data_IF_614399857152
#
_entry.id   IF_614399857152
#
_cell.length_a   1.000
_cell.length_b   1.000
_cell.length_c   1.000
_cell.angle_alpha   90.00
_cell.angle_beta   90.00
_cell.angle_gamma   90.00
#
_symmetry.space_group_name_H-M   'P 1'
#
loop_
_entity.id
_entity.type
_entity.pdbx_description
1 polymer ?
#
# COMPACT_ATOMS: atom_id res chain seq x y z
N UNK A 1 15.53 -15.77 -7.10
CA UNK A 1 16.01 -14.83 -6.14
C UNK A 1 16.42 -13.65 -7.60
N UNK A 2 16.30 -13.60 -8.30
CA UNK A 2 16.84 -11.93 -9.18
C UNK A 2 15.71 -11.58 -9.46
N UNK A 3 14.30 -11.62 -9.20
CA UNK A 3 13.24 -10.60 -9.69
C UNK A 3 12.85 -10.02 -8.27
N UNK A 4 13.36 -10.40 -6.98
CA UNK A 4 13.21 -9.45 -6.28
C UNK A 4 14.20 -8.13 -5.83
N UNK A 5 15.54 -8.68 -6.60
CA UNK A 5 16.57 -7.55 -5.89
C UNK A 5 16.15 -6.16 -8.07
N UNK A 6 15.43 -6.85 -8.32
CA UNK A 6 15.63 -5.80 -9.52
C UNK A 6 14.24 -4.37 -8.62
N UNK A 7 13.23 -5.07 -8.42
CA UNK A 7 12.26 -4.04 -7.69
C UNK A 7 12.63 -3.31 -6.52
N UNK A 8 13.81 -4.04 -5.89
CA UNK A 8 14.24 -3.50 -4.50
C UNK A 8 14.99 -2.13 -5.44
N UNK A 9 16.20 -2.29 -6.24
CA UNK A 9 16.76 -1.57 -6.42
C UNK A 9 15.69 -0.03 -7.06
N UNK A 10 14.64 -0.13 -7.97
CA UNK A 10 13.58 0.87 -8.56
C UNK A 10 12.97 1.52 -7.24
N UNK A 11 12.83 0.85 -6.13
CA UNK A 11 11.96 1.64 -4.94
C UNK A 11 12.72 2.28 -4.42
N UNK A 12 14.10 1.75 -3.93
CA UNK A 12 15.44 2.68 -3.36
C UNK A 12 15.55 4.21 -3.95
N UNK A 13 15.70 3.31 -5.29
CA UNK A 13 16.74 4.57 -6.14
C UNK A 13 14.99 5.69 -6.05
N UNK A 14 13.74 5.53 -6.35
CA UNK A 14 12.26 6.11 -6.20
C UNK A 14 12.56 6.93 -4.84
N UNK A 15 13.03 6.10 -3.81
CA UNK A 15 12.85 6.75 -2.47
C UNK A 15 14.04 7.47 -2.20
N UNK A 16 15.13 7.47 -2.57
CA UNK A 16 15.84 8.47 -2.27
C UNK A 16 16.29 9.52 -3.19
N UNK A 17 15.83 9.69 -4.32
CA UNK A 17 15.39 10.51 -5.26
C UNK A 17 14.34 11.71 -4.94
N UNK A 18 13.11 10.82 -4.32
CA UNK A 18 11.84 11.04 -3.46
C UNK A 18 12.04 11.89 -2.44
N UNK A 19 13.07 11.63 -1.94
CA UNK A 19 13.99 12.06 -0.05
C UNK A 19 14.09 13.70 -0.88
N UNK A 20 15.25 13.61 -1.65
CA UNK A 20 15.95 14.60 -1.97
C UNK A 20 15.23 16.08 -2.52
N UNK A 21 14.10 15.58 -3.28
CA UNK A 21 13.34 16.94 -3.71
C UNK A 21 12.36 16.91 -2.53
N UNK A 22 12.51 16.34 -1.65
CA UNK A 22 11.08 16.22 -0.52
C UNK A 22 9.89 16.05 -1.01
N UNK A 23 9.32 15.34 -1.61
CA UNK A 23 8.35 14.53 -2.13
C UNK A 23 8.19 12.85 -2.21
N UNK A 24 8.73 12.62 -0.79
CA UNK A 24 8.76 11.14 -0.65
C UNK A 24 6.86 11.05 -0.29
N UNK A 25 6.49 11.51 0.40
CA UNK A 25 5.05 11.86 0.75
C UNK A 25 4.07 12.02 -0.12
N UNK A 26 4.19 12.33 -0.92
CA UNK A 26 3.11 12.55 -1.83
C UNK A 26 3.53 11.30 -2.67
N UNK A 27 4.44 10.59 -3.12
CA UNK A 27 4.71 9.38 -4.02
C UNK A 27 4.07 8.34 -2.97
N UNK A 28 4.42 8.39 -1.74
CA UNK A 28 3.56 7.14 -0.94
C UNK A 28 2.50 7.33 -0.80
N UNK A 29 1.65 8.76 -1.06
CA UNK A 29 0.35 8.67 -1.39
C UNK A 29 0.03 8.28 -2.23
N UNK A 30 0.65 8.42 -3.67
CA UNK A 30 0.42 8.29 -4.73
C UNK A 30 0.23 6.47 -5.37
N UNK A 31 1.17 5.80 -4.42
CA UNK A 31 1.18 4.54 -4.34
C UNK A 31 0.53 4.04 -3.71
N UNK A 32 -0.30 4.24 -2.44
CA UNK A 32 -1.28 3.63 -1.85
C UNK A 32 -2.31 3.88 -2.52
N UNK A 33 -2.44 4.83 -3.16
CA UNK A 33 -3.58 5.01 -4.21
C UNK A 33 -4.37 4.15 -5.42
N UNK A 34 -2.50 4.05 -5.97
CA UNK A 34 -2.52 2.83 -6.67
C UNK A 34 -2.10 1.32 -6.45
N UNK A 35 -2.32 1.20 -5.35
CA UNK A 35 -2.53 -0.48 -4.40
C UNK A 35 -3.62 -0.55 -4.74
N UNK A 36 -4.48 0.15 -4.15
CA UNK A 36 -5.75 0.05 -3.04
C UNK A 36 -6.72 -0.45 -4.98
N UNK A 37 -6.08 0.70 -6.00
CA UNK A 37 -6.57 0.06 -6.85
C UNK A 37 -6.52 -0.95 -8.20
N UNK A 38 -5.40 -1.36 -7.99
CA UNK A 38 -4.64 -2.77 -8.70
C UNK A 38 -5.05 -3.65 -7.99
N UNK A 39 -5.66 -3.96 -6.55
CA UNK A 39 -6.02 -5.07 -6.03
C UNK A 39 -7.65 -4.74 -6.27
N UNK A 40 -8.48 -3.50 -6.11
CA UNK A 40 -9.76 -3.81 -6.67
C UNK A 40 -9.83 -3.89 -7.91
N UNK A 41 -9.19 -3.77 -8.37
CA UNK A 41 -9.29 -3.92 -10.13
C UNK A 41 -8.89 -5.35 -10.63
N UNK A 42 -8.48 -6.01 -10.59
CA UNK A 42 -7.52 -7.35 -11.16
C UNK A 42 -7.43 -7.09 -12.77
N UNK A 43 -8.53 -7.02 -13.52
CA UNK A 43 -8.20 -6.39 -14.93
C UNK A 43 -7.02 -5.69 -15.30
N UNK A 44 -7.03 -4.55 -14.68
CA UNK A 44 -5.81 -3.28 -14.42
C UNK A 44 -4.56 -4.41 -14.53
N UNK A 45 -3.90 -5.31 -13.90
CA UNK A 45 -2.83 -5.61 -13.72
C UNK A 45 -2.82 -6.60 -15.35
N UNK A 46 -4.02 -7.65 -15.45
CA UNK A 46 -3.74 -8.38 -16.95
C UNK A 46 -3.74 -7.16 -18.02
N UNK A 47 -4.17 -6.01 -17.99
CA UNK A 47 -3.98 -4.97 -19.06
C UNK A 47 -2.88 -4.37 -18.90
N UNK A 48 -2.23 -4.51 -17.66
CA UNK A 48 -0.39 -3.43 -18.03
C UNK A 48 0.18 -4.50 -18.32
N UNK A 49 0.21 -5.98 -18.16
CA UNK A 49 0.99 -6.81 -18.51
C UNK A 49 0.62 -7.56 -19.91
N UNK A 50 0.03 -7.22 -20.42
CA UNK A 50 -0.68 -7.59 -21.89
C UNK A 50 0.17 -6.97 -23.00
N UNK A 51 0.98 -7.37 -23.71
CA UNK A 51 2.01 -6.80 -24.85
C UNK A 51 1.13 -6.15 -25.97
N UNK A 52 -0.06 -6.49 -26.17
CA UNK A 52 -0.77 -5.59 -27.59
C UNK A 52 -1.64 -4.06 -27.13
N UNK A 53 -1.50 -3.45 -25.95
CA UNK A 53 -1.27 -2.51 -25.20
C UNK A 53 -0.26 -2.08 -25.57
N UNK A 54 -0.28 -0.29 -25.78
CA UNK A 54 0.68 0.36 -26.07
C UNK A 54 1.83 1.00 -24.93
N UNK A 55 2.66 1.23 -24.47
CA UNK A 55 3.25 2.10 -23.47
C UNK A 55 2.18 3.27 -23.02
N UNK A 56 1.97 4.63 -24.07
CA UNK A 56 1.17 5.02 -23.50
C UNK A 56 -0.22 5.38 -23.12
N UNK A 57 -0.97 4.22 -23.74
CA UNK A 57 -2.39 3.37 -22.93
C UNK A 57 -1.76 2.94 -21.31
N UNK A 58 -0.83 2.11 -21.36
CA UNK A 58 -0.10 1.51 -19.78
C UNK A 58 0.29 2.53 -19.11
N UNK A 59 1.00 4.10 -19.38
CA UNK A 59 0.90 5.04 -18.57
C UNK A 59 -0.26 5.54 -18.13
N UNK A 60 -1.00 6.16 -19.29
CA UNK A 60 -2.24 6.62 -19.12
C UNK A 60 -3.31 6.02 -18.00
N UNK A 61 -3.16 5.02 -18.13
CA UNK A 61 -3.88 3.68 -17.33
C UNK A 61 -2.99 3.87 -15.54
N UNK A 62 -2.13 3.78 -15.37
CA UNK A 62 -0.77 3.71 -14.13
C UNK A 62 -1.69 5.32 -13.83
N UNK A 63 -1.32 6.47 -14.47
CA UNK A 63 -1.53 7.54 -13.68
C UNK A 63 -2.70 8.27 -13.40
N UNK A 64 -4.07 7.36 -13.94
CA UNK A 64 -5.47 7.64 -13.78
C UNK A 64 -5.50 6.69 -12.23
N UNK A 65 -5.01 5.55 -12.35
CA UNK A 65 -5.12 4.51 -11.36
C UNK A 65 -4.35 5.17 -10.17
N UNK A 66 -3.40 5.91 -10.08
CA UNK A 66 -2.64 6.74 -9.04
C UNK A 66 -3.43 7.83 -8.34
N UNK A 67 -4.57 7.92 -9.26
CA UNK A 67 -5.44 9.23 -8.61
C UNK A 67 -5.61 10.17 -8.98
N UNK A 68 -4.38 10.37 -9.76
CA UNK A 68 -3.56 11.74 -11.00
C UNK A 68 -4.92 12.25 -12.03
N UNK A 69 -5.75 12.98 -12.17
CA UNK A 69 -6.53 13.18 -12.58
C UNK A 69 -5.69 14.44 -13.89
N UNK A 70 -5.47 13.39 -15.02
CA UNK A 70 -4.98 14.26 -16.27
C UNK A 70 -6.09 15.12 -17.14
N UNK A 71 -7.13 15.40 -16.40
CA UNK A 71 -7.89 16.59 -17.33
C UNK A 71 -8.93 16.86 -16.05
N UNK A 72 -9.27 16.79 -15.07
CA UNK A 72 -9.88 17.65 -13.77
C UNK A 72 -9.31 18.85 -12.86
N UNK A 73 -9.50 19.35 -13.29
CA UNK A 73 -9.54 20.98 -12.34
C UNK A 73 -9.63 20.77 -11.11
N UNK A 74 -8.15 20.68 -10.48
CA UNK A 74 -7.73 20.72 -9.37
C UNK A 74 -8.07 21.64 -8.33
N UNK A 75 -8.75 22.07 -7.12
CA UNK A 75 -9.11 23.10 -6.44
C UNK A 75 -8.00 23.87 -6.76
N UNK A 76 -7.91 25.81 -6.91
CA UNK A 76 -7.20 26.47 -7.25
C UNK A 76 -6.36 27.21 -6.18
N UNK A 77 -6.28 26.52 -4.88
CA UNK A 77 -5.45 26.41 -3.83
C UNK A 77 -3.98 25.47 -3.95
N UNK A 78 -4.19 24.51 -4.87
CA UNK A 78 -3.03 24.05 -5.22
C UNK A 78 -2.22 23.52 -6.41
N UNK A 79 -2.86 25.21 -7.26
CA UNK A 79 -2.77 25.25 -8.63
C UNK A 79 -0.83 25.16 -9.06
N UNK A 80 -0.13 25.33 -8.00
CA UNK A 80 1.26 25.71 -8.13
C UNK A 80 1.94 24.24 -8.79
N UNK A 81 1.52 23.04 -8.72
CA UNK A 81 1.72 21.59 -8.91
C UNK A 81 1.56 21.32 -9.80
N UNK A 82 0.50 21.53 -10.57
CA UNK A 82 -0.63 20.60 -12.18
C UNK A 82 0.70 20.91 -13.24
N UNK A 83 1.07 21.87 -14.12
CA UNK A 83 2.66 21.46 -14.85
C UNK A 83 3.94 20.80 -14.25
N UNK A 84 4.07 20.98 -13.05
CA UNK A 84 4.98 20.77 -12.23
C UNK A 84 5.39 19.28 -11.86
N UNK A 85 3.72 18.44 -11.82
CA UNK A 85 3.29 17.35 -11.66
C UNK A 85 3.47 16.25 -12.95
N UNK A 86 3.54 17.23 -13.94
CA UNK A 86 3.63 16.57 -15.15
C UNK A 86 4.87 15.84 -15.72
N UNK A 87 6.10 16.82 -14.86
CA UNK A 87 7.18 16.54 -15.22
C UNK A 87 7.58 16.01 -13.93
N UNK A 88 7.26 15.65 -12.80
CA UNK A 88 7.22 14.82 -11.36
C UNK A 88 7.92 13.58 -11.73
N UNK A 89 9.03 13.67 -10.90
CA UNK A 89 9.97 12.47 -10.27
C UNK A 89 8.96 11.47 -10.53
N UNK A 90 7.72 11.03 -9.92
CA UNK A 90 6.64 10.48 -9.68
C UNK A 90 6.33 9.38 -11.65
N UNK A 91 5.74 10.91 -12.09
CA UNK A 91 5.28 10.41 -13.62
C UNK A 91 6.70 10.03 -14.83
N UNK A 92 8.24 10.38 -14.18
CA UNK A 92 9.27 9.82 -15.13
C UNK A 92 9.47 8.41 -14.43
N UNK A 93 9.12 8.45 -13.39
CA UNK A 93 9.16 6.59 -12.70
C UNK A 93 8.56 5.75 -13.39
N UNK A 94 7.01 6.09 -13.65
CA UNK A 94 6.07 5.13 -14.28
C UNK A 94 6.43 5.12 -15.92
N UNK A 95 7.06 6.30 -16.51
CA UNK A 95 7.56 6.36 -18.19
C UNK A 95 8.52 5.19 -17.53
N UNK A 96 9.97 5.46 -17.28
CA UNK A 96 11.05 4.45 -16.79
C UNK A 96 11.16 2.73 -16.54
N UNK A 97 9.85 2.69 -15.89
CA UNK A 97 8.81 1.42 -15.70
C UNK A 97 8.57 0.45 -17.19
N UNK A 98 8.10 1.28 -18.12
CA UNK A 98 7.47 1.02 -19.00
C UNK A 98 8.38 0.67 -20.18
N UNK A 99 9.43 2.02 -20.15
CA UNK A 99 10.11 1.90 -21.23
C UNK A 99 11.30 0.40 -21.24
N UNK A 100 11.27 -0.07 -19.81
CA UNK A 100 11.79 -1.26 -19.61
C UNK A 100 11.20 -2.56 -19.30
N UNK A 101 10.01 -2.63 -19.89
CA UNK A 101 8.78 -3.87 -20.04
C UNK A 101 8.72 -4.39 -18.25
N UNK A 102 9.03 -3.52 -17.33
CA UNK A 102 8.85 -3.91 -15.68
C UNK A 102 7.68 -3.49 -14.85
N UNK A 103 6.58 -3.24 -15.69
CA UNK A 103 4.95 -3.30 -15.04
C UNK A 103 4.52 -4.45 -14.31
N UNK A 104 5.00 -5.60 -14.71
CA UNK A 104 4.88 -6.73 -13.73
C UNK A 104 5.58 -6.74 -12.68
N UNK A 105 6.59 -5.91 -12.44
CA UNK A 105 7.39 -5.55 -11.09
C UNK A 105 6.47 -4.34 -9.97
N UNK A 106 5.67 -3.69 -10.28
CA UNK A 106 5.26 -2.66 -10.13
C UNK A 106 3.87 -2.70 -8.25
N UNK A 107 3.76 -3.78 -8.49
CA UNK A 107 3.16 -4.30 -6.53
C UNK A 107 4.35 -4.12 -6.07
N UNK A 108 4.96 -5.12 -6.65
CA UNK A 108 6.35 -5.15 -5.29
C UNK A 108 7.21 -4.08 -4.82
N UNK A 109 7.27 -3.29 -6.10
CA UNK A 109 8.35 -1.89 -6.16
C UNK A 109 7.51 -1.07 -4.79
N UNK A 110 6.18 -0.94 -5.55
CA UNK A 110 4.65 -0.13 -4.41
C UNK A 110 5.39 -0.32 -2.99
N UNK A 111 5.39 -1.92 -3.15
CA UNK A 111 5.52 -2.61 -1.49
C UNK A 111 6.48 -1.94 -1.04
N UNK A 112 7.92 -2.39 -1.44
CA UNK A 112 9.10 -2.20 -0.80
C UNK A 112 9.19 -0.36 -1.11
N UNK A 113 8.60 0.02 -1.39
CA UNK A 113 8.82 1.57 -1.34
C UNK A 113 8.41 2.26 -0.40
N UNK A 114 6.90 1.50 0.41
CA UNK A 114 6.02 1.69 1.52
C UNK A 114 6.57 1.58 2.51
N UNK A 115 7.22 0.06 2.48
CA UNK A 115 8.43 -0.07 3.74
C UNK A 115 9.21 0.66 4.10
N UNK A 116 9.72 1.19 3.18
CA UNK A 116 11.14 2.16 3.17
C UNK A 116 10.58 3.39 3.59
N UNK A 117 9.37 3.43 3.38
CA UNK A 117 8.93 5.06 3.91
C UNK A 117 8.30 4.63 5.30
N UNK A 118 7.63 3.93 5.90
CA UNK A 118 7.17 3.31 7.07
C UNK A 118 8.62 3.54 8.20
N UNK A 119 9.46 2.52 7.63
CA UNK A 119 10.66 2.39 8.33
C UNK A 119 11.25 3.56 8.97
N UNK A 120 11.58 4.23 7.90
CA UNK A 120 12.35 6.06 7.92
C UNK A 120 11.38 6.59 8.80
N UNK A 121 10.33 6.81 8.61
CA UNK A 121 9.51 7.81 9.26
C UNK A 121 8.93 7.29 10.59
N UNK A 122 9.14 5.84 11.09
CA UNK A 122 8.78 5.41 12.44
C UNK A 122 7.57 5.11 12.39
N UNK A 123 6.83 3.85 10.78
CA UNK A 123 5.26 4.08 11.48
C UNK A 123 5.10 2.47 11.12
N UNK A 124 4.20 2.13 12.09
CA UNK A 124 4.02 0.76 11.94
C UNK A 124 2.88 0.69 11.57
N UNK A 125 3.03 -0.32 10.31
CA UNK A 125 1.78 -0.73 9.68
C UNK A 125 0.52 -1.35 10.83
N UNK A 126 -0.76 -1.64 11.06
CA UNK A 126 -1.64 -2.45 11.75
C UNK A 126 -2.61 -3.28 10.75
N UNK A 127 -2.74 -4.22 10.83
CA UNK A 127 -3.41 -5.10 10.58
C UNK A 127 -4.72 -5.56 11.25
N UNK A 128 -5.48 -5.00 11.07
CA UNK A 128 -6.85 -5.07 11.95
C UNK A 128 -7.75 -6.05 11.76
N UNK A 129 -8.25 -7.20 11.51
CA UNK A 129 -9.32 -7.85 10.89
C UNK A 129 -10.20 -8.57 12.21
N UNK A 130 -11.55 -8.38 12.12
CA UNK A 130 -12.61 -8.60 12.86
C UNK A 130 -13.52 -9.19 12.32
N UNK A 131 -14.32 -10.02 12.71
CA UNK A 131 -15.60 -10.88 12.64
C UNK A 131 -16.76 -10.25 11.79
N UNK A 132 -16.81 -9.02 12.47
CA UNK A 132 -17.82 -8.05 11.78
C UNK A 132 -17.12 -6.52 11.71
N UNK A 133 -17.79 -5.79 11.22
CA UNK A 133 -17.44 -4.65 10.94
C UNK A 133 -17.69 -4.12 12.59
N UNK A 134 -16.33 -3.13 12.73
CA UNK A 134 -16.16 -2.52 13.99
C UNK A 134 -16.34 -0.92 14.22
N UNK A 135 -16.72 -0.04 14.89
CA UNK A 135 -17.29 1.25 15.52
C UNK A 135 -15.37 2.40 14.85
N UNK A 136 -15.74 3.57 14.58
CA UNK A 136 -14.35 3.80 14.36
C UNK A 136 -13.97 4.12 15.92
N UNK A 137 -14.55 4.21 17.03
CA UNK A 137 -14.20 4.62 18.03
C UNK A 137 -13.29 3.38 18.56
N UNK A 138 -13.61 2.35 18.29
CA UNK A 138 -12.87 0.88 18.59
C UNK A 138 -11.55 1.12 18.07
N UNK A 139 -11.98 1.10 16.91
CA UNK A 139 -10.32 1.46 15.74
C UNK A 139 -9.51 2.80 16.26
N UNK A 140 -10.24 3.96 17.11
CA UNK A 140 -9.29 4.63 17.45
C UNK A 140 -8.67 4.30 18.64
N UNK A 141 -9.77 3.69 19.39
CA UNK A 141 -8.89 2.93 20.93
C UNK A 141 -8.19 2.19 20.66
N UNK A 142 -7.75 1.60 19.54
CA UNK A 142 -6.87 0.76 18.99
C UNK A 142 -5.38 0.98 18.92
N UNK A 143 -5.77 2.52 18.12
CA UNK A 143 -4.64 2.50 17.46
C UNK A 143 -3.71 3.44 18.24
N UNK A 144 -4.65 4.06 19.73
CA UNK A 144 -3.93 4.52 20.29
C UNK A 144 -3.33 3.95 21.66
N UNK A 145 -3.64 2.96 22.04
CA UNK A 145 -3.01 1.41 22.30
C UNK A 145 -1.98 1.10 21.98
N UNK A 146 -2.08 1.04 20.81
CA UNK A 146 -0.76 0.55 19.68
C UNK A 146 0.61 1.93 19.85
N UNK A 147 0.09 2.76 19.50
CA UNK A 147 0.68 4.05 19.50
C UNK A 147 1.40 4.29 20.83
N UNK A 148 0.80 4.24 22.21
CA UNK A 148 1.34 4.39 23.69
C UNK A 148 2.28 2.93 23.81
N UNK A 149 2.17 1.57 23.13
CA UNK A 149 2.78 0.82 23.40
C UNK A 149 4.32 0.92 22.72
N UNK A 150 4.14 1.49 21.43
CA UNK A 150 5.74 1.33 20.22
C UNK A 150 5.96 2.75 20.26
N UNK A 151 5.47 3.89 20.67
CA UNK A 151 5.96 4.95 20.60
C UNK A 151 6.02 5.70 18.93
N UNK A 152 5.36 4.81 18.06
CA UNK A 152 5.37 5.01 16.45
C UNK A 152 4.24 5.81 15.80
N UNK A 153 4.30 6.49 15.07
CA UNK A 153 2.83 6.34 14.10
C UNK A 153 2.34 5.22 13.72
N UNK A 154 0.91 5.37 13.46
CA UNK A 154 0.15 3.46 13.26
C UNK A 154 -0.53 4.10 12.33
N UNK A 155 -0.35 3.58 11.07
CA UNK A 155 -1.17 3.15 9.85
C UNK A 155 -2.16 1.92 10.35
N UNK A 156 -3.15 2.40 10.33
CA UNK A 156 -4.78 0.94 10.85
C UNK A 156 -5.16 0.78 9.67
N UNK A 157 -5.09 -0.72 9.03
CA UNK A 157 -5.93 -1.26 8.08
C UNK A 157 -6.68 -2.38 8.12
N UNK A 158 -7.97 -1.61 8.58
CA UNK A 158 -9.45 -3.12 8.68
C UNK A 158 -9.86 -3.88 7.86
N UNK A 159 -10.14 -5.08 8.04
CA UNK A 159 -10.58 -6.10 7.15
C UNK A 159 -11.50 -6.87 8.30
N UNK A 160 -12.73 -7.19 7.46
CA UNK A 160 -13.76 -8.04 8.02
C UNK A 160 -13.43 -9.00 7.46
N UNK A 161 -13.52 -10.54 7.97
CA UNK A 161 -13.28 -11.50 8.07
C UNK A 161 -14.03 -11.78 9.24
N UNK A 162 -15.01 -12.56 7.89
CA UNK A 162 -16.05 -13.69 8.49
C UNK A 162 -15.74 -15.29 9.29
N UNK A 163 -14.58 -15.49 8.64
CA UNK A 163 -13.90 -16.69 8.58
C UNK A 163 -13.40 -16.96 10.60
N UNK A 164 -13.12 -15.97 11.18
CA UNK A 164 -12.91 -16.05 12.57
C UNK A 164 -13.97 -16.16 13.24
N UNK A 165 -15.00 -16.53 12.91
CA UNK A 165 -16.20 -16.85 13.51
C UNK A 165 -16.65 -15.43 14.43
N UNK A 166 -15.87 -14.97 14.90
CA UNK A 166 -15.64 -13.88 16.55
C UNK A 166 -14.46 -13.64 16.81
N UNK A 167 -14.26 -12.33 17.79
CA UNK A 167 -12.50 -12.22 18.30
C UNK A 167 -12.32 -10.79 17.21
N UNK A 168 -10.78 -10.91 17.16
CA UNK A 168 -10.34 -10.38 16.27
C UNK A 168 -8.37 -11.30 15.66
N UNK A 169 -7.97 -10.79 15.23
CA UNK A 169 -6.55 -10.65 14.55
C UNK A 169 -6.05 -9.71 14.74
N UNK A 170 -4.71 -9.06 15.19
CA UNK A 170 -4.39 -7.74 14.56
C UNK A 170 -2.52 -8.13 14.45
N UNK A 171 -1.96 -7.77 13.59
CA UNK A 171 -0.68 -8.09 13.09
C UNK A 171 -0.07 -6.34 13.27
N UNK A 172 1.04 -6.31 13.82
CA UNK A 172 1.73 -5.41 13.96
C UNK A 172 3.27 -5.66 13.37
N UNK A 173 3.77 -4.90 12.02
CA UNK A 173 4.73 -5.53 11.48
C UNK A 173 4.48 -6.79 11.30
N UNK A 174 5.66 -7.43 11.63
CA UNK A 174 5.86 -9.49 11.28
C UNK A 174 5.55 -9.88 12.96
N UNK A 175 4.90 -9.12 13.71
CA UNK A 175 4.21 -9.91 15.42
C UNK A 175 2.70 -9.68 14.87
N UNK A 176 1.94 -11.17 15.05
CA UNK A 176 0.38 -11.95 14.73
C UNK A 176 0.21 -12.07 16.08
N UNK A 177 -0.79 -10.94 16.40
CA UNK A 177 -1.79 -11.67 17.66
C UNK A 177 -3.33 -12.35 17.28
N UNK A 178 -3.78 -12.95 17.60
CA UNK A 178 -4.70 -14.09 17.12
C UNK A 178 -5.72 -14.31 18.20
N UNK A 179 -6.91 -13.39 18.30
CA UNK A 179 -8.05 -13.22 19.56
C UNK A 179 -8.55 -14.01 19.00
N UNK A 180 -9.21 -15.06 17.47
CA UNK A 180 -10.24 -15.16 16.94
C UNK A 180 -10.81 -16.42 18.24
N UNK A 181 -11.85 -16.52 18.01
CA UNK A 181 -12.77 -17.77 18.59
C UNK A 181 -12.39 -18.79 17.79
N UNK A 182 -12.53 -18.96 16.63
CA UNK A 182 -11.35 -19.70 15.74
C UNK A 182 -10.22 -20.51 16.30
N UNK A 183 -9.55 -19.41 16.38
CA UNK A 183 -8.09 -19.54 17.36
C UNK A 183 -8.27 -20.62 18.65
N UNK A 184 -9.02 -19.85 19.57
CA UNK A 184 -9.45 -20.50 20.30
C UNK A 184 -10.25 -21.94 20.90
N UNK A 185 -10.89 -22.34 19.50
CA UNK A 185 -11.51 -23.54 19.57
C UNK A 185 -10.70 -24.64 18.85
N UNK A 186 -9.91 -24.17 18.24
CA UNK A 186 -8.60 -25.31 17.73
C UNK A 186 -7.28 -25.45 18.93
N UNK A 187 -7.67 -24.26 19.49
CA UNK A 187 -6.68 -25.48 20.87
C UNK A 187 -7.33 -26.17 22.10
N UNK A 188 -8.52 -26.04 22.27
CA UNK A 188 -9.25 -26.67 23.14
C UNK A 188 -9.41 -27.64 22.62
N UNK A 189 -9.69 -27.91 20.91
CA UNK A 189 -10.09 -29.06 20.01
C UNK A 189 -9.10 -29.49 20.26
N UNK A 190 -7.76 -29.45 20.25
CA UNK A 190 -6.52 -29.96 20.21
C UNK A 190 -6.03 -30.55 21.66
N UNK A 191 -6.54 -29.77 23.00
CA UNK A 191 -6.58 -29.76 24.10
C UNK A 191 -6.70 -31.47 24.06
N UNK A 192 -8.26 -31.27 23.78
CA UNK A 192 -9.16 -32.66 24.18
C UNK A 192 -9.13 -33.65 23.17
N UNK A 193 -7.93 -33.84 22.53
CA UNK A 193 -7.54 -34.82 21.52
C UNK A 193 -6.23 -35.34 21.95
N UNK A 194 -5.17 -34.82 22.71
CA UNK A 194 -4.23 -35.27 23.10
C UNK A 194 -4.54 -35.72 24.57
#
# INVERSE_FOLDING_TARGET
MIQGSIAIRYARALYEEAKAQSVDEIIYENLKVLHANLKATPDLQVALVNPRISKDKKYQLLVTASGINLGTRIPADTVASSESYRSSLYTRFLRLLLEHNRENKIRLIIFVYCDLFREERKIDKVVFETAAPVDDATVQNLIAKVKSHTQREVECECKVNPSLIGGFRLRIGEHRYDHSFRARLEQIRAELCS
#
